data_IF_321660998357
#
_entry.id   IF_321660998357
#
_cell.length_a   1.000
_cell.length_b   1.000
_cell.length_c   1.000
_cell.angle_alpha   90.00
_cell.angle_beta   90.00
_cell.angle_gamma   90.00
#
_symmetry.space_group_name_H-M   'P 1'
#
loop_
_entity.id
_entity.type
_entity.pdbx_description
1 polymer ?
#
# COMPACT_ATOMS: atom_id res chain seq x y z
N UNK A 1 -5.51 13.65 -6.88
CA UNK A 1 -4.72 13.40 -5.75
C UNK A 1 -2.88 12.96 -6.60
N UNK A 2 -1.96 13.62 -5.80
CA UNK A 2 -0.58 13.14 -6.58
C UNK A 2 -0.16 11.32 -5.87
N UNK A 3 -1.08 10.51 -4.99
CA UNK A 3 -0.46 9.05 -4.97
C UNK A 3 -1.64 8.28 -3.88
N UNK A 4 -1.79 7.30 -4.99
CA UNK A 4 -3.18 6.10 -4.55
C UNK A 4 -2.05 5.32 -4.18
N UNK A 5 -2.37 4.52 -2.96
CA UNK A 5 -2.37 3.42 -1.88
C UNK A 5 -3.25 2.43 -2.60
N UNK A 6 -3.11 0.83 -2.75
CA UNK A 6 -3.73 -0.10 -2.38
C UNK A 6 -3.59 -0.90 -1.22
N UNK A 7 -4.35 -1.66 -0.69
CA UNK A 7 -3.51 -2.56 0.90
C UNK A 7 -4.19 -3.41 0.84
N UNK A 8 -3.40 -5.03 0.59
CA UNK A 8 -4.30 -5.97 0.69
C UNK A 8 -3.82 -7.54 1.29
N UNK A 9 -4.87 -8.29 2.43
CA UNK A 9 -3.92 -9.38 2.28
C UNK A 9 -4.03 -10.82 1.61
N UNK A 10 -3.67 -10.07 0.31
CA UNK A 10 -3.59 -11.18 -0.60
C UNK A 10 -2.79 -11.15 -1.14
N UNK A 11 -2.32 -12.45 -2.28
CA UNK A 11 -0.82 -12.25 -3.14
C UNK A 11 -1.19 -10.98 -4.82
N UNK A 12 -0.28 -11.02 -5.39
CA UNK A 12 -0.85 -10.38 -6.85
C UNK A 12 -1.90 -10.77 -7.39
N UNK A 13 -2.62 -10.18 -7.90
CA UNK A 13 -3.76 -10.52 -8.50
C UNK A 13 -4.84 -10.32 -8.18
N UNK A 14 -5.35 -9.22 -6.80
CA UNK A 14 -6.14 -9.40 -5.94
C UNK A 14 -7.08 -7.80 -6.00
N UNK A 15 -8.23 -7.02 -5.03
CA UNK A 15 -8.55 -6.12 -5.12
C UNK A 15 -7.07 -4.99 -5.82
N UNK A 16 -5.93 -4.45 -5.48
CA UNK A 16 -5.10 -3.97 -6.08
C UNK A 16 -5.04 -3.76 -7.55
N UNK A 17 -4.52 -5.12 -7.88
CA UNK A 17 -4.51 -5.27 -9.52
C UNK A 17 -5.56 -4.92 -10.58
N UNK A 18 -7.16 -5.21 -9.52
CA UNK A 18 -8.56 -5.05 -10.50
C UNK A 18 -8.88 -3.43 -10.22
N UNK A 19 -8.63 -2.67 -9.44
CA UNK A 19 -8.06 -0.95 -9.27
C UNK A 19 -7.18 -0.52 -10.20
N UNK A 20 -6.03 -1.09 -10.24
CA UNK A 20 -5.06 -0.91 -10.85
C UNK A 20 -5.98 -1.09 -12.97
N UNK A 21 -6.61 -1.83 -13.14
CA UNK A 21 -7.07 -2.33 -14.63
C UNK A 21 -7.67 -1.22 -14.86
N UNK A 22 -9.05 -0.53 -13.56
CA UNK A 22 -9.80 0.32 -13.95
C UNK A 22 -9.67 1.88 -14.15
N UNK A 23 -8.64 1.68 -13.66
CA UNK A 23 -7.74 2.81 -13.58
C UNK A 23 -7.16 3.32 -14.85
N UNK A 24 -6.33 1.75 -15.19
CA UNK A 24 -5.94 1.84 -16.78
C UNK A 24 -6.90 2.43 -17.91
N UNK A 25 -8.14 1.26 -17.80
CA UNK A 25 -9.30 1.21 -18.74
C UNK A 25 -9.71 2.93 -18.68
N UNK A 26 -9.95 3.60 -17.89
CA UNK A 26 -10.51 4.94 -17.66
C UNK A 26 -9.13 6.37 -17.82
N UNK A 27 -7.87 6.30 -18.43
CA UNK A 27 -7.31 6.80 -18.55
C UNK A 27 -6.52 7.40 -17.47
N UNK A 28 -6.98 7.55 -16.07
CA UNK A 28 -6.53 7.61 -14.86
C UNK A 28 -5.08 7.89 -14.62
N UNK A 29 -4.29 7.07 -15.10
CA UNK A 29 -2.71 6.64 -15.24
C UNK A 29 -1.89 7.50 -15.97
N UNK A 30 -2.58 8.41 -16.66
CA UNK A 30 -1.80 8.80 -17.63
C UNK A 30 -1.07 10.36 -17.20
N UNK A 31 -1.74 10.75 -16.17
CA UNK A 31 -1.00 12.01 -16.00
C UNK A 31 -0.95 12.68 -14.23
N UNK A 32 0.64 11.30 -13.88
CA UNK A 32 1.66 11.90 -12.99
C UNK A 32 0.65 11.37 -11.68
N UNK A 33 -0.30 10.37 -11.58
CA UNK A 33 -0.74 9.76 -10.65
C UNK A 33 -0.08 8.73 -10.28
N UNK A 34 1.11 8.96 -8.92
CA UNK A 34 1.72 7.79 -8.64
C UNK A 34 0.87 6.47 -8.06
N UNK A 35 0.66 5.32 -8.84
CA UNK A 35 -0.19 4.16 -7.84
C UNK A 35 1.02 3.26 -7.25
N UNK A 36 0.48 2.53 -6.19
CA UNK A 36 1.16 1.34 -5.72
C UNK A 36 -0.17 0.35 -5.10
N UNK A 37 0.53 -0.77 -5.35
CA UNK A 37 -0.36 -1.93 -4.73
C UNK A 37 0.55 -2.61 -3.38
N UNK A 38 0.44 -2.83 -2.88
CA UNK A 38 0.97 -3.76 -1.32
C UNK A 38 0.20 -4.40 -1.29
N UNK A 39 0.59 -5.84 -1.57
CA UNK A 39 0.28 -7.12 -1.41
C UNK A 39 1.12 -7.87 -0.48
N UNK A 40 0.51 -9.12 0.04
CA UNK A 40 1.27 -10.03 0.34
C UNK A 40 2.46 -10.67 -0.86
N UNK A 41 3.45 -11.30 -0.32
CA UNK A 41 4.59 -11.45 -1.01
C UNK A 41 3.91 -13.06 -1.43
N UNK A 42 4.16 -13.12 -2.86
CA UNK A 42 3.98 -14.59 -3.41
C UNK A 42 4.52 -15.74 -2.68
N UNK A 43 4.76 -16.53 -1.28
CA UNK A 43 5.06 -16.94 -0.78
C UNK A 43 4.63 -17.49 0.21
N UNK A 44 4.52 -19.10 0.62
CA UNK A 44 4.17 -19.16 2.11
C UNK A 44 5.12 -18.35 3.51
N UNK A 45 4.06 -17.65 4.19
CA UNK A 45 4.42 -17.21 5.36
C UNK A 45 4.31 -18.44 6.50
N UNK A 46 4.90 -19.00 6.94
CA UNK A 46 5.07 -19.52 8.34
C UNK A 46 4.23 -19.06 9.67
N UNK A 47 3.52 -20.06 10.30
CA UNK A 47 2.85 -18.93 11.48
C UNK A 47 3.41 -18.80 12.37
N UNK A 48 3.23 -17.70 12.92
CA UNK A 48 4.30 -17.40 13.84
C UNK A 48 3.07 -15.69 14.78
N UNK A 49 3.66 -15.05 15.71
CA UNK A 49 3.39 -13.85 16.19
C UNK A 49 3.03 -12.85 15.06
N UNK A 50 1.47 -12.52 14.70
CA UNK A 50 1.00 -11.73 14.04
C UNK A 50 2.02 -10.74 13.71
N UNK A 51 2.41 -9.52 14.33
CA UNK A 51 3.85 -9.09 13.69
C UNK A 51 4.90 -9.49 13.08
N UNK A 52 5.56 -10.16 13.88
CA UNK A 52 6.59 -10.89 13.16
C UNK A 52 6.15 -11.23 11.39
N UNK A 53 5.11 -11.74 11.36
CA UNK A 53 4.16 -12.72 10.56
C UNK A 53 4.09 -11.00 8.81
N UNK A 54 3.60 -10.20 9.74
CA UNK A 54 3.64 -8.61 8.93
C UNK A 54 4.80 -8.35 8.81
N UNK A 55 6.03 -7.86 9.25
CA UNK A 55 7.21 -7.85 9.17
C UNK A 55 7.97 -8.39 7.82
N UNK A 56 7.43 -9.79 7.99
CA UNK A 56 7.84 -10.65 7.20
C UNK A 56 7.44 -10.44 5.62
N UNK A 57 5.92 -10.38 5.91
CA UNK A 57 4.93 -9.75 4.65
C UNK A 57 5.71 -8.10 3.68
N UNK A 58 6.18 -7.85 4.42
CA UNK A 58 6.68 -5.99 3.90
C UNK A 58 5.33 -5.32 4.31
N UNK A 59 4.30 -5.70 5.32
CA UNK A 59 2.72 -4.85 4.74
C UNK A 59 2.43 -4.08 6.16
N UNK A 60 3.59 -3.84 7.23
CA UNK A 60 3.23 -3.07 8.50
C UNK A 60 3.03 -1.98 8.58
N UNK A 61 3.10 -1.69 9.50
CA UNK A 61 2.91 0.00 9.73
C UNK A 61 4.03 0.63 9.15
N UNK A 62 5.25 0.72 9.20
CA UNK A 62 6.34 1.25 9.05
C UNK A 62 7.01 1.50 7.69
N UNK A 63 6.46 0.11 6.96
CA UNK A 63 6.58 -0.45 6.36
C UNK A 63 5.87 0.45 4.95
N UNK A 64 4.62 0.29 5.40
CA UNK A 64 3.93 1.38 4.41
C UNK A 64 3.85 2.55 4.53
N UNK A 65 4.36 3.16 5.58
CA UNK A 65 5.05 4.15 6.18
C UNK A 65 6.13 4.87 5.31
N UNK A 66 7.32 4.03 4.64
CA UNK A 66 8.43 3.95 4.16
C UNK A 66 7.92 4.12 2.83
N UNK A 67 7.55 3.23 2.04
CA UNK A 67 6.71 3.16 0.85
C UNK A 67 6.26 4.42 0.40
N UNK A 68 5.24 5.54 1.27
CA UNK A 68 5.02 6.59 0.97
C UNK A 68 5.31 8.06 0.99
N UNK A 69 6.72 7.54 2.13
CA UNK A 69 7.95 8.31 1.98
C UNK A 69 8.86 8.25 0.19
N UNK A 70 8.86 6.97 -0.08
CA UNK A 70 9.79 6.93 -1.08
C UNK A 70 8.85 7.50 -2.32
N UNK A 71 7.64 7.65 -2.10
CA UNK A 71 6.77 8.50 -2.98
C UNK A 71 6.35 9.85 -3.37
N UNK A 72 6.62 10.56 -2.12
CA UNK A 72 6.79 12.10 -1.64
C UNK A 72 8.10 12.97 -1.59
N UNK A 73 9.14 11.93 -1.97
CA UNK A 73 10.72 12.19 -2.32
C UNK A 73 11.20 13.02 -1.18
N UNK A 74 12.34 13.85 -1.07
CA UNK A 74 13.59 14.02 -0.39
C UNK A 74 12.58 15.35 0.43
N UNK A 75 12.06 16.62 -0.15
CA UNK A 75 10.92 17.04 0.15
C UNK A 75 9.81 16.48 1.31
N UNK A 76 9.49 15.81 1.01
CA UNK A 76 8.29 14.77 1.73
C UNK A 76 7.43 15.48 2.61
N UNK A 77 6.32 15.79 2.20
CA UNK A 77 5.40 16.44 3.79
C UNK A 77 5.48 15.64 5.39
N UNK A 78 5.45 16.25 6.15
CA UNK A 78 4.75 16.20 7.18
C UNK A 78 3.56 14.81 7.11
N UNK A 79 4.35 13.18 7.77
CA UNK A 79 3.47 12.58 7.79
C UNK A 79 2.86 12.79 9.22
N UNK A 80 1.64 12.82 9.80
CA UNK A 80 0.79 12.86 10.72
C UNK A 80 0.23 11.71 11.18
N UNK A 81 0.46 10.79 12.31
CA UNK A 81 0.02 9.15 12.09
C UNK A 81 -1.34 10.10 13.27
N UNK A 82 -2.71 9.89 12.51
CA UNK A 82 -3.78 10.37 12.82
C UNK A 82 -4.09 8.80 13.64
N UNK A 83 -4.65 8.86 14.98
CA UNK A 83 -5.08 7.92 15.20
C UNK A 83 -6.95 7.51 14.99
N UNK A 84 -7.11 6.23 14.65
CA UNK A 84 -8.10 5.59 13.46
C UNK A 84 -9.83 6.45 14.35
N UNK A 85 -10.56 7.32 14.15
CA UNK A 85 -11.71 7.92 14.39
C UNK A 85 -12.40 6.69 15.01
N UNK A 86 -12.44 6.50 16.49
CA UNK A 86 -13.59 5.55 17.17
C UNK A 86 -14.63 5.29 16.24
N UNK A 87 -14.79 4.44 15.57
CA UNK A 87 -16.25 4.01 15.25
C UNK A 87 -16.31 4.68 13.96
N UNK A 88 -16.10 3.97 12.56
CA UNK A 88 -16.49 3.52 11.47
C UNK A 88 -16.47 2.17 11.10
#
# INVERSE_FOLDING_TARGET
>A
HEILLTLEEGAIGGFGSHVMHMLAENAMLESGLKCRALVLPDIYIDQDKPEAMYDKAGLNAAQIIETVRSLLGADGAQIEVIAPKAGA
#
